data_IF_779322997708
#
_entry.id   IF_779322997708
#
_cell.length_a   1.000
_cell.length_b   1.000
_cell.length_c   1.000
_cell.angle_alpha   90.00
_cell.angle_beta   90.00
_cell.angle_gamma   90.00
#
_symmetry.space_group_name_H-M   'P 1'
#
loop_
_entity.id
_entity.type
_entity.pdbx_description
1 polymer ?
#
# COMPACT_ATOMS: atom_id res chain seq x y z
N UNK A 1 -11.36 -10.04 -2.73
CA UNK A 1 -9.73 -9.82 -2.28
C UNK A 1 -9.01 -10.96 -2.14
N UNK A 2 -9.29 -12.33 -1.51
CA UNK A 2 -8.13 -13.46 -1.49
C UNK A 2 -7.52 -13.76 -3.33
N UNK A 3 -8.77 -13.83 -4.41
CA UNK A 3 -8.46 -13.86 -5.63
C UNK A 3 -7.10 -12.59 -5.59
N UNK A 4 -7.16 -11.75 -5.77
CA UNK A 4 -6.66 -10.29 -6.34
C UNK A 4 -5.20 -10.82 -6.03
N UNK A 5 -5.12 -10.68 -4.34
CA UNK A 5 -3.95 -10.95 -3.76
C UNK A 5 -3.13 -12.39 -4.31
N UNK A 6 -3.54 -13.30 -5.25
CA UNK A 6 -2.88 -14.37 -5.81
C UNK A 6 -3.23 -14.08 -6.81
N UNK A 7 -2.78 -12.80 -7.70
CA UNK A 7 -2.99 -12.58 -9.07
C UNK A 7 -3.89 -12.94 -10.06
N UNK A 8 -5.15 -13.69 -9.63
CA UNK A 8 -6.04 -14.63 -10.43
C UNK A 8 -7.02 -13.64 -10.93
N UNK A 9 -7.78 -13.70 -12.33
CA UNK A 9 -8.76 -13.22 -12.78
C UNK A 9 -10.29 -13.87 -12.21
N UNK A 10 -11.70 -13.84 -12.39
CA UNK A 10 -12.18 -14.12 -11.81
C UNK A 10 -12.55 -15.58 -13.03
N UNK A 11 -12.31 -15.35 -14.23
CA UNK A 11 -12.34 -16.32 -15.06
C UNK A 11 -11.30 -18.10 -14.82
N UNK A 12 -10.20 -17.76 -14.21
CA UNK A 12 -9.32 -18.66 -13.94
C UNK A 12 -9.72 -19.16 -12.73
N UNK A 13 -9.88 -18.39 -11.61
CA UNK A 13 -10.72 -18.56 -10.26
C UNK A 13 -11.87 -19.79 -10.43
N UNK A 14 -12.93 -19.44 -11.85
CA UNK A 14 -14.01 -20.19 -11.78
C UNK A 14 -13.86 -21.83 -12.56
N UNK A 15 -13.02 -21.59 -13.51
CA UNK A 15 -11.96 -22.75 -13.64
C UNK A 15 -11.26 -23.53 -12.94
N UNK A 16 -10.65 -23.14 -12.29
CA UNK A 16 -10.02 -24.04 -11.11
C UNK A 16 -11.14 -24.58 -10.26
N UNK A 17 -12.07 -23.71 -9.90
CA UNK A 17 -13.29 -24.06 -9.14
C UNK A 17 -14.36 -25.42 -9.72
N UNK A 18 -14.40 -25.43 -11.11
CA UNK A 18 -15.61 -25.75 -11.68
C UNK A 18 -16.45 -25.31 -11.49
N UNK A 19 -16.40 -23.64 -11.32
CA UNK A 19 -17.74 -23.09 -11.75
C UNK A 19 -17.53 -22.22 -12.73
N UNK A 20 -19.01 -21.57 -12.70
CA UNK A 20 -19.35 -20.59 -13.81
C UNK A 20 -18.85 -19.07 -13.48
N UNK A 21 -18.13 -18.59 -14.37
CA UNK A 21 -17.74 -16.98 -13.76
C UNK A 21 -18.53 -16.48 -13.24
N UNK A 22 -20.14 -16.50 -13.40
CA UNK A 22 -21.06 -15.90 -13.03
C UNK A 22 -21.31 -16.13 -11.39
N UNK A 23 -20.73 -17.27 -11.07
CA UNK A 23 -21.12 -17.85 -9.57
C UNK A 23 -19.86 -17.05 -9.08
N UNK A 24 -18.87 -16.99 -9.31
CA UNK A 24 -17.74 -16.72 -8.63
C UNK A 24 -17.95 -15.46 -8.42
N UNK A 25 -18.46 -14.45 -9.42
CA UNK A 25 -18.63 -12.88 -9.21
C UNK A 25 -19.99 -12.75 -8.27
N UNK A 26 -20.77 -13.67 -8.09
CA UNK A 26 -22.31 -13.53 -7.54
C UNK A 26 -21.53 -14.02 -5.60
N UNK A 27 -20.71 -14.85 -5.75
CA UNK A 27 -19.40 -14.81 -4.23
C UNK A 27 -18.92 -13.25 -4.41
N UNK A 28 -18.40 -13.01 -4.49
CA UNK A 28 -17.72 -12.02 -4.64
C UNK A 28 -18.53 -10.26 -4.11
N UNK A 29 -19.42 -10.50 -5.23
CA UNK A 29 -20.38 -9.47 -4.60
C UNK A 29 -21.55 -9.50 -3.36
N UNK A 30 -21.25 -10.84 -2.65
CA UNK A 30 -21.73 -11.04 -1.54
C UNK A 30 -23.38 -11.45 -1.89
N UNK A 31 -24.13 -11.66 -3.30
CA UNK A 31 -25.32 -12.18 -3.52
C UNK A 31 -25.80 -13.71 -3.37
N UNK A 32 -24.33 -14.24 -2.87
CA UNK A 32 -24.70 -15.72 -2.50
C UNK A 32 -23.62 -15.65 -1.14
N UNK A 33 -24.39 -15.77 0.00
CA UNK A 33 -23.36 -15.30 1.33
C UNK A 33 -23.04 -16.74 1.90
N UNK A 34 -23.89 -17.86 1.33
CA UNK A 34 -23.07 -19.38 2.00
C UNK A 34 -22.79 -20.14 0.63
N UNK A 35 -21.47 -20.06 0.19
CA UNK A 35 -21.23 -20.97 -0.73
C UNK A 35 -21.39 -22.67 -0.39
N UNK A 36 -21.18 -23.42 -0.20
CA UNK A 36 -20.81 -25.11 0.02
C UNK A 36 -19.61 -24.77 0.32
N UNK A 37 -19.59 -25.79 1.70
CA UNK A 37 -18.30 -25.91 2.46
C UNK A 37 -17.30 -26.64 1.84
N UNK A 38 -17.55 -27.89 0.67
CA UNK A 38 -16.29 -28.13 0.21
C UNK A 38 -15.87 -27.37 -0.48
N UNK A 39 -16.72 -26.13 -1.43
CA UNK A 39 -16.49 -25.05 -2.27
C UNK A 39 -15.40 -23.90 -1.61
N UNK A 40 -15.26 -24.04 -0.46
CA UNK A 40 -15.27 -22.78 0.67
C UNK A 40 -13.82 -23.76 0.91
N UNK A 41 -13.53 -24.50 1.15
CA UNK A 41 -12.50 -25.93 1.57
C UNK A 41 -11.39 -25.74 0.14
N UNK A 42 -12.28 -25.75 -0.51
CA UNK A 42 -11.13 -25.95 -2.05
C UNK A 42 -10.52 -24.81 -2.69
N UNK A 43 -11.42 -23.07 -2.33
CA UNK A 43 -10.86 -21.94 -2.44
C UNK A 43 -10.16 -21.62 -1.01
N UNK A 44 -9.84 -22.05 -0.47
CA UNK A 44 -8.85 -22.15 1.15
C UNK A 44 -7.77 -22.67 0.60
N UNK A 45 -7.77 -23.70 0.09
CA UNK A 45 -6.30 -24.57 -1.03
C UNK A 45 -5.88 -23.73 -1.42
N UNK A 46 -6.92 -23.29 -2.57
CA UNK A 46 -6.64 -22.89 -3.74
C UNK A 46 -5.57 -21.93 -3.83
N UNK A 47 -6.48 -20.43 -2.92
CA UNK A 47 -5.85 -19.40 -2.91
C UNK A 47 -5.06 -18.70 -1.36
N UNK A 48 -4.81 -20.22 -0.67
CA UNK A 48 -3.81 -20.26 0.36
C UNK A 48 -4.33 -18.77 1.10
N UNK A 49 -5.43 -19.20 1.89
CA UNK A 49 -6.17 -18.08 2.99
C UNK A 49 -6.90 -19.02 3.96
N UNK A 50 -6.97 -19.08 5.37
CA UNK A 50 -7.61 -20.23 6.26
C UNK A 50 -9.02 -20.00 5.83
N UNK A 51 -9.87 -21.37 6.40
CA UNK A 51 -11.45 -21.31 5.99
C UNK A 51 -12.05 -20.40 7.18
N UNK A 52 -11.70 -20.32 7.90
CA UNK A 52 -12.49 -18.79 8.68
C UNK A 52 -12.40 -17.38 7.75
N UNK A 53 -11.42 -17.45 7.09
CA UNK A 53 -11.10 -15.93 5.63
C UNK A 53 -12.47 -16.09 5.16
N UNK A 54 -13.05 -17.23 4.84
CA UNK A 54 -14.17 -16.90 4.01
C UNK A 54 -15.63 -17.42 4.68
N UNK A 55 -15.62 -17.65 5.81
CA UNK A 55 -16.86 -17.85 6.72
C UNK A 55 -16.88 -17.13 7.65
N UNK A 56 -16.05 -16.03 7.89
CA UNK A 56 -16.15 -15.00 9.15
C UNK A 56 -17.18 -13.89 8.53
N UNK A 57 -17.58 -13.01 9.12
CA UNK A 57 -18.14 -11.73 9.04
C UNK A 57 -17.07 -10.69 8.15
N UNK A 58 -17.46 -9.80 7.27
CA UNK A 58 -16.56 -9.18 6.78
C UNK A 58 -16.25 -8.38 7.66
N UNK A 59 -14.51 -8.36 8.11
CA UNK A 59 -14.36 -7.53 8.39
C UNK A 59 -14.03 -5.76 7.64
N UNK A 60 -14.65 -4.68 8.25
CA UNK A 60 -14.65 -3.91 7.65
C UNK A 60 -12.43 -3.49 7.72
N UNK A 61 -12.25 -3.95 6.23
CA UNK A 61 -10.90 -3.54 6.24
C UNK A 61 -10.76 -2.18 6.42
N UNK A 62 -9.91 -1.06 7.10
CA UNK A 62 -9.80 0.48 7.48
C UNK A 62 -9.03 0.98 5.43
N UNK A 63 -9.97 1.26 4.74
CA UNK A 63 -9.90 2.09 3.43
C UNK A 63 -8.86 2.82 3.62
N UNK A 64 -7.98 2.73 2.74
CA UNK A 64 -7.01 3.74 2.74
C UNK A 64 -7.74 4.81 1.94
N UNK A 65 -7.19 6.00 1.96
CA UNK A 65 -8.13 7.00 1.53
C UNK A 65 -8.55 6.94 -0.59
N UNK A 66 -8.74 7.59 -0.71
CA UNK A 66 -8.86 7.67 -2.02
C UNK A 66 -8.09 8.33 -2.77
N UNK A 67 -7.19 9.45 -2.32
CA UNK A 67 -5.78 9.79 -2.64
C UNK A 67 -5.01 9.28 -2.44
N UNK A 68 -4.81 8.13 -3.14
CA UNK A 68 -3.37 7.36 -3.28
C UNK A 68 -2.48 7.99 -4.37
N UNK A 69 -1.08 8.36 -3.48
CA UNK A 69 -0.38 9.01 -4.86
C UNK A 69 0.25 7.52 -5.42
N UNK A 70 -0.20 7.03 -6.41
CA UNK A 70 0.71 5.93 -7.45
C UNK A 70 0.88 6.60 -8.78
N UNK A 71 1.40 7.31 -8.27
CA UNK A 71 2.44 8.02 -9.57
C UNK A 71 3.57 6.73 -9.98
N UNK A 72 4.39 6.11 -9.52
CA UNK A 72 5.17 4.82 -10.03
C UNK A 72 4.16 4.07 -10.61
N UNK A 73 2.74 3.96 -9.99
CA UNK A 73 1.96 2.84 -10.52
C UNK A 73 0.95 3.55 -11.69
N UNK A 74 1.25 4.27 -12.21
CA UNK A 74 0.57 5.06 -12.96
C UNK A 74 0.50 4.11 -14.75
N UNK A 75 1.66 4.13 -14.76
CA UNK A 75 2.08 3.03 -16.20
C UNK A 75 2.16 1.28 -15.93
N UNK A 76 1.46 1.16 -14.35
CA UNK A 76 1.09 -0.02 -14.41
C UNK A 76 -0.35 -0.42 -14.54
N UNK A 77 -0.51 -2.19 -14.55
CA UNK A 77 -1.19 -1.91 -14.99
C UNK A 77 -2.78 -2.29 -13.49
N UNK A 78 -4.11 -2.23 -14.26
CA UNK A 78 -5.25 -1.54 -12.85
C UNK A 78 -4.71 -2.68 -12.08
N UNK A 79 -4.80 -4.00 -12.71
CA UNK A 79 -4.63 -5.35 -11.87
C UNK A 79 -3.80 -5.31 -10.20
N UNK A 80 -2.20 -5.17 -11.09
CA UNK A 80 -1.34 -5.01 -10.15
C UNK A 80 -1.24 -3.66 -9.18
N UNK A 81 -2.10 -2.63 -9.43
CA UNK A 81 -2.46 -1.11 -8.83
C UNK A 81 -3.62 -2.15 -7.31
N UNK A 82 -4.64 -2.20 -7.89
CA UNK A 82 -5.76 -2.99 -7.06
C UNK A 82 -4.72 -4.41 -6.24
N UNK A 83 -4.16 -4.79 -6.57
CA UNK A 83 -3.22 -5.93 -5.86
C UNK A 83 -2.73 -5.13 -4.55
N UNK A 84 -1.79 -4.03 -4.62
CA UNK A 84 -1.02 -3.18 -3.71
C UNK A 84 -2.08 -2.50 -3.00
N UNK A 85 -3.43 -1.80 -3.51
CA UNK A 85 -4.24 -1.05 -2.37
C UNK A 85 -4.98 -2.23 -1.29
N UNK A 86 -4.88 -3.73 -1.94
CA UNK A 86 -5.74 -4.60 -0.80
C UNK A 86 -4.29 -4.80 0.14
N UNK A 87 -3.33 -4.77 0.00
CA UNK A 87 -2.55 -4.95 0.68
C UNK A 87 -1.80 -4.15 1.83
N UNK A 88 -1.92 -2.95 1.06
CA UNK A 88 -1.79 -1.63 2.18
C UNK A 88 -3.47 -1.18 3.17
N UNK A 89 -4.61 -1.75 2.53
CA UNK A 89 -5.67 -1.89 3.45
C UNK A 89 -5.64 -2.96 4.81
N UNK A 90 -4.60 -3.91 4.04
CA UNK A 90 -4.52 -4.92 5.40
C UNK A 90 -3.47 -4.17 6.66
N UNK A 91 -2.25 -3.68 6.17
CA UNK A 91 -0.88 -2.97 6.49
C UNK A 91 -1.65 -2.01 7.64
N UNK A 92 -2.99 -1.06 6.97
CA UNK A 92 -3.77 -0.13 7.30
C UNK A 92 -4.28 -0.37 8.61
N UNK A 93 -4.89 -1.80 8.50
CA UNK A 93 -5.96 -2.52 9.44
C UNK A 93 -5.35 -2.62 11.16
N UNK A 94 -3.84 -3.55 9.99
CA UNK A 94 -3.06 -4.02 11.29
C UNK A 94 -2.55 -2.83 11.91
N UNK A 95 -1.83 -1.58 11.22
CA UNK A 95 -1.68 -0.79 12.27
C UNK A 95 -2.52 -0.01 13.44
N UNK A 96 -3.78 0.33 12.87
CA UNK A 96 -4.88 0.16 13.73
C UNK A 96 -5.00 -0.26 14.24
N UNK A 97 -5.04 -1.40 15.04
CA UNK A 97 -5.19 -2.21 15.77
C UNK A 97 -4.34 -2.25 16.91
N UNK A 98 -2.75 -1.72 16.04
CA UNK A 98 -1.66 -2.00 17.12
C UNK A 98 -1.75 -0.73 17.62
N UNK A 99 -2.11 0.69 17.25
CA UNK A 99 -2.09 1.94 18.19
C UNK A 99 -3.30 1.45 19.36
N UNK A 100 -4.01 0.93 19.26
CA UNK A 100 -4.51 0.39 20.93
C UNK A 100 -4.01 0.03 21.81
N UNK A 101 -2.44 -0.16 21.42
CA UNK A 101 -1.53 -1.12 22.54
C UNK A 101 -0.21 -0.03 22.32
N UNK A 102 -0.04 0.26 21.50
CA UNK A 102 1.55 0.66 21.35
C UNK A 102 1.34 2.42 20.80
N UNK A 103 2.35 2.69 21.28
CA UNK A 103 2.32 4.70 20.68
C UNK A 103 3.48 4.64 19.58
N UNK A 104 2.97 5.05 18.21
CA UNK A 104 4.10 5.58 17.40
C UNK A 104 4.35 6.32 17.43
N UNK A 105 5.07 6.82 16.57
CA UNK A 105 5.53 8.26 16.34
C UNK A 105 4.48 9.13 15.45
N UNK A 106 4.39 10.42 15.91
CA UNK A 106 3.51 11.23 15.14
C UNK A 106 4.47 11.71 13.79
N UNK A 107 3.41 12.10 12.66
CA UNK A 107 4.28 12.32 11.76
C UNK A 107 4.93 13.84 11.89
N UNK A 108 6.02 13.89 11.30
CA UNK A 108 7.14 14.86 11.67
C UNK A 108 7.84 15.36 10.34
N UNK A 109 7.45 16.35 9.31
CA UNK A 109 7.41 16.74 8.30
C UNK A 109 7.78 18.38 8.47
N UNK A 110 8.98 18.82 7.62
CA UNK A 110 8.98 20.65 7.66
C UNK A 110 7.85 20.64 6.77
N UNK A 111 7.02 22.30 6.81
CA UNK A 111 6.61 22.99 6.31
C UNK A 111 7.08 23.20 4.69
N UNK A 112 6.47 22.75 4.03
CA UNK A 112 6.77 23.33 2.45
C UNK A 112 6.06 24.69 2.41
N UNK A 113 6.52 25.40 1.68
CA UNK A 113 6.26 26.60 0.40
C UNK A 113 6.31 26.47 -1.00
N UNK A 114 5.50 26.93 -2.03
CA UNK A 114 5.20 27.30 -3.33
C UNK A 114 6.69 27.84 -3.51
N UNK A 115 7.17 28.56 -2.57
CA UNK A 115 8.77 29.27 -3.84
C UNK A 115 9.87 28.38 -3.26
N UNK A 116 9.71 27.33 -2.21
CA UNK A 116 11.02 26.50 -2.27
C UNK A 116 11.12 25.65 -3.47
N UNK A 117 12.67 25.73 -3.73
CA UNK A 117 13.50 24.60 -4.69
C UNK A 117 13.56 23.59 -3.79
N UNK A 118 13.66 22.26 -4.69
CA UNK A 118 13.77 20.61 -4.42
C UNK A 118 15.19 21.03 -3.31
N UNK A 119 15.98 21.27 -3.52
CA UNK A 119 17.12 21.36 -2.85
C UNK A 119 17.07 21.93 -1.34
N UNK A 120 16.49 23.47 -1.50
CA UNK A 120 15.45 23.73 -0.09
C UNK A 120 14.65 22.68 0.69
N UNK A 121 13.99 22.19 0.38
CA UNK A 121 13.24 21.37 0.97
C UNK A 121 14.07 20.22 1.19
N UNK A 122 14.97 19.50 0.38
CA UNK A 122 15.81 18.70 1.02
C UNK A 122 16.41 18.52 2.06
N UNK A 123 17.32 20.32 2.50
CA UNK A 123 17.49 21.30 3.28
C UNK A 123 16.56 21.30 4.33
N UNK A 124 15.72 21.35 4.22
CA UNK A 124 14.66 21.64 5.55
C UNK A 124 14.40 20.12 6.41
N UNK A 125 14.10 19.16 5.34
CA UNK A 125 13.83 17.88 5.74
C UNK A 125 14.71 17.21 6.77
N UNK A 126 16.16 17.46 6.18
CA UNK A 126 17.36 17.15 6.67
C UNK A 126 17.85 17.86 8.23
N UNK A 127 17.37 19.41 8.23
CA UNK A 127 17.18 20.12 9.71
C UNK A 127 16.03 19.40 10.26
N UNK A 128 14.90 19.42 9.83
CA UNK A 128 13.66 18.63 10.37
C UNK A 128 14.35 17.23 11.38
N UNK A 129 14.73 16.57 10.20
CA UNK A 129 15.12 15.25 11.21
C UNK A 129 16.52 15.03 11.96
N UNK A 130 17.32 15.85 12.11
CA UNK A 130 18.62 16.25 12.54
C UNK A 130 19.57 15.04 11.62
N UNK A 131 20.00 15.15 9.93
CA UNK A 131 20.29 14.34 9.82
C UNK A 131 21.91 15.01 9.36
N UNK A 132 22.35 16.48 9.68
CA UNK A 132 22.81 17.16 9.02
C UNK A 132 23.47 17.26 7.57
N UNK A 133 24.48 17.67 7.19
CA UNK A 133 24.45 17.81 5.64
C UNK A 133 25.95 16.04 5.04
N UNK A 134 26.29 15.63 5.64
CA UNK A 134 26.44 14.32 5.40
C UNK A 134 26.07 13.34 4.81
N UNK A 135 26.66 12.24 4.61
CA UNK A 135 25.98 10.87 4.24
C UNK A 135 24.88 10.32 5.54
N UNK A 136 23.96 9.99 4.87
CA UNK A 136 22.44 9.38 5.71
C UNK A 136 22.92 6.96 5.44
N UNK A 137 23.35 7.39 6.76
CA UNK A 137 23.81 5.78 7.34
C UNK A 137 22.30 4.98 7.11
N UNK A 138 21.20 5.23 7.90
CA UNK A 138 20.07 4.23 7.79
C UNK A 138 18.88 5.57 7.69
N UNK A 139 18.56 5.78 6.28
CA UNK A 139 17.16 6.64 5.93
C UNK A 139 15.99 5.62 6.82
N UNK A 140 16.01 4.57 6.40
CA UNK A 140 15.06 3.25 6.67
C UNK A 140 14.70 3.98 8.33
N UNK A 141 15.64 4.04 9.32
CA UNK A 141 15.41 4.08 10.42
C UNK A 141 14.80 5.53 10.86
N UNK A 142 15.42 6.43 9.93
CA UNK A 142 14.83 8.10 10.43
C UNK A 142 13.56 8.39 9.87
N UNK A 143 13.13 8.09 9.02
CA UNK A 143 11.52 7.81 8.16
C UNK A 143 10.44 7.12 9.07
N UNK A 144 11.05 6.02 9.56
CA UNK A 144 10.13 5.46 10.89
C UNK A 144 10.39 6.09 12.13
N UNK A 145 11.51 6.38 12.80
CA UNK A 145 11.69 7.68 13.72
C UNK A 145 10.31 8.93 13.45
N UNK A 146 10.25 9.08 12.59
CA UNK A 146 9.91 10.65 12.19
C UNK A 146 8.21 10.44 11.63
N UNK A 147 7.53 9.04 11.97
CA UNK A 147 6.28 9.11 11.68
C UNK A 147 5.86 8.20 10.48
N UNK A 148 6.54 7.86 9.30
CA UNK A 148 7.08 7.12 8.18
C UNK A 148 6.33 5.65 8.60
N UNK A 149 5.26 5.06 7.83
CA UNK A 149 5.05 3.72 7.90
C UNK A 149 6.17 3.15 7.15
N UNK A 150 6.79 2.18 7.25
CA UNK A 150 7.67 1.47 6.11
C UNK A 150 7.20 0.22 6.30
N UNK A 151 6.46 -0.46 5.20
CA UNK A 151 6.80 -1.57 4.81
C UNK A 151 7.29 -2.38 3.55
N UNK A 152 7.12 -3.89 3.76
CA UNK A 152 7.56 -4.38 2.85
C UNK A 152 6.84 -5.03 1.93
N UNK A 153 6.54 -5.04 0.62
CA UNK A 153 5.47 -6.07 0.02
C UNK A 153 6.05 -7.02 -1.52
N UNK A 154 5.73 -8.15 -1.32
CA UNK A 154 5.67 -8.89 -2.52
C UNK A 154 4.88 -8.55 -3.76
N UNK A 155 5.51 -8.26 -5.19
CA UNK A 155 4.64 -8.07 -6.12
C UNK A 155 4.80 -9.27 -6.98
N UNK A 156 3.65 -8.91 -7.95
CA UNK A 156 3.33 -9.94 -8.79
C UNK A 156 4.00 -9.12 -10.23
N UNK A 157 4.80 -8.20 -10.15
CA UNK A 157 5.22 -7.52 -11.33
C UNK A 157 6.37 -6.77 -10.72
N UNK A 158 8.00 -7.12 -11.93
CA UNK A 158 8.87 -6.48 -11.43
C UNK A 158 8.78 -4.67 -11.93
N UNK A 159 7.48 -4.08 -12.17
CA UNK A 159 7.87 -2.59 -12.84
C UNK A 159 7.37 -2.00 -11.36
N UNK A 160 7.21 -2.63 -10.13
CA UNK A 160 6.97 -1.88 -9.31
C UNK A 160 8.28 -2.29 -8.00
N UNK A 161 9.13 -0.75 -7.80
CA UNK A 161 9.83 -1.03 -6.86
C UNK A 161 9.39 -0.15 -5.70
N UNK A 162 9.13 0.74 -5.30
CA UNK A 162 8.54 0.86 -3.91
C UNK A 162 7.21 2.35 -4.41
N UNK A 163 6.34 2.49 -3.77
CA UNK A 163 5.05 3.60 -3.76
C UNK A 163 4.60 3.92 -2.33
N UNK A 164 4.61 5.31 -2.41
CA UNK A 164 3.38 5.64 -0.75
C UNK A 164 2.30 6.07 -1.17
N UNK A 165 1.73 6.07 -0.20
CA UNK A 165 0.50 6.29 0.26
C UNK A 165 0.03 7.10 1.26
N UNK A 166 -0.77 8.27 1.41
CA UNK A 166 -1.60 9.12 2.18
C UNK A 166 -2.62 7.86 3.11
N UNK A 167 -2.87 8.22 4.30
CA UNK A 167 -3.67 7.02 4.82
C UNK A 167 -4.50 7.74 6.47
N UNK A 168 -5.61 7.88 6.59
CA UNK A 168 -6.00 8.15 7.68
C UNK A 168 -6.19 7.49 8.90
N UNK A 169 -5.48 7.24 9.98
CA UNK A 169 -6.21 6.19 11.16
C UNK A 169 -6.28 7.14 11.90
N UNK A 170 -7.31 7.07 12.74
CA UNK A 170 -8.12 7.59 13.82
C UNK A 170 -8.50 9.22 13.80
N UNK A 171 -8.09 9.69 12.54
CA UNK A 171 -8.16 10.89 11.94
C UNK A 171 -6.91 11.78 12.01
N UNK A 172 -6.11 10.63 12.02
CA UNK A 172 -4.77 11.18 12.12
C UNK A 172 -3.88 10.93 10.72
N UNK A 173 -3.61 11.56 9.88
CA UNK A 173 -2.53 11.86 8.65
C UNK A 173 -1.38 10.86 8.88
N UNK A 174 -1.03 10.14 8.34
CA UNK A 174 0.16 8.84 8.08
C UNK A 174 0.12 8.73 6.61
N UNK A 175 1.60 8.40 6.54
CA UNK A 175 2.19 7.93 5.58
C UNK A 175 2.74 6.24 5.21
N UNK A 176 2.14 5.71 4.14
CA UNK A 176 3.26 4.19 4.46
C UNK A 176 3.64 4.58 2.86
N UNK A 177 5.14 3.85 3.09
CA UNK A 177 5.96 3.77 1.86
C UNK A 177 6.18 2.30 2.30
N UNK A 178 5.75 1.20 0.97
CA UNK A 178 5.70 0.07 0.54
C UNK A 178 6.98 0.04 -0.50
N UNK A 179 7.67 -0.95 0.05
CA UNK A 179 9.12 -1.50 -0.75
C UNK A 179 8.71 -2.81 -1.27
N UNK A 180 9.05 -3.14 -2.60
CA UNK A 180 9.21 -4.30 -3.20
C UNK A 180 10.48 -4.97 -2.61
N UNK A 181 9.93 -6.50 -2.28
CA UNK A 181 10.90 -7.30 -2.04
C UNK A 181 11.89 -8.00 -3.19
N UNK A 182 11.11 -7.78 -4.50
CA UNK A 182 11.95 -8.27 -5.77
C UNK A 182 12.97 -7.96 -5.72
N UNK A 183 13.90 -6.70 -5.31
CA UNK A 183 14.85 -5.90 -5.94
C UNK A 183 15.39 -5.05 -4.79
N UNK A 184 16.34 -6.12 -3.89
CA UNK A 184 16.38 -5.56 -2.25
C UNK A 184 17.59 -5.75 -2.20
N UNK A 185 18.70 -4.72 -2.73
CA UNK A 185 19.99 -4.09 -2.08
C UNK A 185 19.84 -3.23 -1.37
N UNK A 186 20.61 -2.91 -0.06
CA UNK A 186 20.24 -1.88 0.91
C UNK A 186 20.78 -0.49 0.33
N UNK A 187 21.26 -0.07 -0.62
CA UNK A 187 21.49 0.72 -1.06
C UNK A 187 20.47 1.20 -2.46
N UNK A 188 19.39 0.47 -2.87
CA UNK A 188 18.58 0.49 -3.71
C UNK A 188 17.22 0.95 -2.36
N UNK A 189 17.17 -0.06 -1.59
CA UNK A 189 16.38 0.38 -0.46
C UNK A 189 16.31 1.84 0.07
N UNK A 190 17.40 2.31 0.00
CA UNK A 190 17.41 4.23 0.81
C UNK A 190 17.30 4.95 -0.69
N UNK A 191 17.25 4.34 -1.27
CA UNK A 191 16.92 5.46 -2.69
C UNK A 191 15.77 5.25 -2.95
N UNK A 192 15.40 3.83 -2.86
CA UNK A 192 13.54 4.07 -2.87
C UNK A 192 12.79 4.52 -1.90
N UNK A 193 13.45 4.72 -0.73
CA UNK A 193 13.09 5.44 0.54
C UNK A 193 13.03 7.00 0.17
N UNK A 194 14.25 7.22 -0.30
CA UNK A 194 14.62 8.43 -0.78
C UNK A 194 13.46 9.02 -1.27
N UNK A 195 13.28 8.60 -2.35
CA UNK A 195 12.35 8.75 -3.49
C UNK A 195 10.46 9.07 -2.59
N UNK A 196 10.44 8.09 -2.38
CA UNK A 196 9.11 8.25 -1.68
C UNK A 196 9.04 9.49 -0.72
N UNK A 197 10.08 9.48 0.06
CA UNK A 197 9.66 11.01 0.73
C UNK A 197 9.83 12.08 0.36
N UNK A 198 10.35 11.96 -0.37
CA UNK A 198 10.84 12.94 -2.19
C UNK A 198 9.03 13.42 -2.40
N UNK A 199 8.37 12.40 -2.82
CA UNK A 199 6.84 12.27 -3.41
C UNK A 199 6.10 12.80 -1.82
N UNK A 200 6.15 12.33 -0.93
CA UNK A 200 5.65 13.26 0.11
C UNK A 200 5.73 14.40 0.74
N UNK A 201 7.04 14.71 0.15
CA UNK A 201 7.17 16.25 0.59
C UNK A 201 6.81 17.02 -0.18
N UNK A 202 6.83 16.62 -1.53
CA UNK A 202 6.93 17.28 -3.28
C UNK A 202 5.33 17.77 -3.89
N UNK A 203 4.37 16.64 -3.37
CA UNK A 203 3.00 16.31 -4.17
C UNK A 203 2.03 17.03 -3.38
N UNK A 204 1.09 17.26 -4.03
CA UNK A 204 -0.16 17.53 -3.25
C UNK A 204 -1.46 16.18 -3.21
N UNK A 205 -1.77 15.59 -2.19
CA UNK A 205 -2.15 14.62 -1.83
C UNK A 205 -3.92 14.52 -2.54
N UNK A 206 -4.28 16.03 -2.56
CA UNK A 206 -5.74 16.08 -2.27
C UNK A 206 -6.01 15.56 -4.34
N UNK A 207 -4.98 16.02 -5.31
CA UNK A 207 -5.14 15.98 -6.85
C UNK A 207 -5.60 14.34 -6.85
N UNK A 208 -7.27 14.45 -7.90
CA UNK A 208 -7.64 13.08 -8.62
C UNK A 208 -6.53 12.76 -9.33
N UNK A 209 -5.87 11.51 -8.96
CA UNK A 209 -4.79 11.17 -9.86
C UNK A 209 -5.29 10.58 -11.13
N UNK A 210 -6.83 9.82 -11.35
CA UNK A 210 -7.84 9.68 -12.66
C UNK A 210 -7.35 10.80 -13.72
N UNK A 211 -7.62 11.98 -13.62
CA UNK A 211 -7.27 12.94 -14.14
C UNK A 211 -6.00 13.93 -14.63
N UNK A 212 -5.48 12.90 -14.50
CA UNK A 212 -3.63 13.76 -14.41
C UNK A 212 -3.34 12.74 -15.92
N UNK A 213 -2.65 13.82 -16.51
CA UNK A 213 -2.07 13.27 -17.99
C UNK A 213 -0.43 11.84 -17.32
N UNK A 214 -0.17 11.02 -18.43
CA UNK A 214 1.28 10.65 -18.11
C UNK A 214 2.18 12.04 -18.25
N UNK A 215 2.18 13.34 -18.38
CA UNK A 215 3.16 14.24 -18.80
C UNK A 215 3.27 15.73 -17.58
N UNK A 216 2.42 15.31 -16.63
CA UNK A 216 2.14 16.25 -15.35
C UNK A 216 3.15 15.52 -14.42
#
# INVERSE_FOLDING_TARGET
>A
TARTLKGMSISELAEALDLQRQTVSMYESGKISNPDFPKVQRMSQLLNFPIDFFLGSDTELVKAAPSTYFRSLLTTNKKYRYEQEIKISFVTTIYAYLTEYVTFPHVNLPDVCDTDNIEDIAIKLRECWNLGYGPIDNLIFYAEKNGIILTSVETSTNDIDAFSQKIYINDEERYIVALSKNKSTAARLHFDVAHEVGHIMLHDWEDDIENMSPSE
#
